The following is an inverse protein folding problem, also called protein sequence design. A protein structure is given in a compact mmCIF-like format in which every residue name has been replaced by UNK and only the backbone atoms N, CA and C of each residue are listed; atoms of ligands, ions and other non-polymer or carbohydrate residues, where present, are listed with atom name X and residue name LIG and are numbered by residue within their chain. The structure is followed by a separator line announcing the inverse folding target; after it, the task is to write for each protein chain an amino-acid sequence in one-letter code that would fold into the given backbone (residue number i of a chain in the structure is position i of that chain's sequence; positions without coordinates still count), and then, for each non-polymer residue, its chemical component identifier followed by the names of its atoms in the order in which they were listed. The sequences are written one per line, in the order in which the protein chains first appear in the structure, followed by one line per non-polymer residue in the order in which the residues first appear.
data_IF_837490577268
#
_entry.id   IF_837490577268
#
_cell.length_a   1.000
_cell.length_b   1.000
_cell.length_c   1.000
_cell.angle_alpha   90.00
_cell.angle_beta   90.00
_cell.angle_gamma   90.00
#
_symmetry.space_group_name_H-M   'P 1'
#
loop_
_entity.id
_entity.type
_entity.pdbx_description
1 polymer ?
#
# COMPACT_ATOMS: atom_id res chain seq x y z
N UNK A 1 80.14 -7.43 -14.51
CA UNK A 1 79.55 -6.32 -14.50
C UNK A 1 80.05 -5.44 -15.53
N UNK A 2 78.65 -4.65 -16.59
CA UNK A 2 79.20 -3.76 -17.50
C UNK A 2 78.20 -3.98 -18.50
N UNK A 3 77.85 -3.27 -19.59
CA UNK A 3 77.68 -1.83 -19.47
C UNK A 3 76.20 -1.41 -20.67
N UNK A 4 75.67 -0.46 -20.38
CA UNK A 4 74.33 0.00 -21.12
C UNK A 4 75.18 0.29 -22.77
N UNK A 5 74.20 0.08 -23.76
CA UNK A 5 73.91 1.21 -24.51
C UNK A 5 72.56 0.87 -25.77
N UNK A 6 71.44 1.91 -25.98
CA UNK A 6 70.00 1.41 -26.67
C UNK A 6 70.76 1.50 -28.22
N UNK A 7 69.72 1.01 -28.92
CA UNK A 7 68.91 1.61 -30.19
C UNK A 7 67.64 1.10 -30.69
N UNK A 8 67.06 1.08 -31.97
CA UNK A 8 65.92 2.20 -31.74
C UNK A 8 64.99 1.26 -32.40
N UNK A 9 63.26 1.90 -32.62
CA UNK A 9 62.55 1.61 -33.80
C UNK A 9 61.70 0.15 -34.36
N UNK A 10 60.40 0.43 -33.43
CA UNK A 10 59.06 0.28 -34.68
C UNK A 10 57.97 0.23 -33.80
N UNK A 11 57.13 0.73 -34.61
CA UNK A 11 55.51 0.80 -34.45
C UNK A 11 54.69 -0.33 -34.55
N UNK A 12 53.62 -1.02 -34.27
CA UNK A 12 52.67 -0.93 -34.04
C UNK A 12 51.69 -1.79 -33.36
N UNK A 13 50.64 -2.01 -32.52
CA UNK A 13 49.20 -2.51 -32.27
C UNK A 13 49.27 -3.84 -31.48
N UNK A 14 48.67 -3.03 -29.96
CA UNK A 14 47.56 -4.07 -29.14
C UNK A 14 47.10 -3.15 -28.42
N UNK A 15 45.81 -2.85 -27.46
CA UNK A 15 44.69 -3.16 -27.95
C UNK A 15 44.28 -3.71 -26.66
N UNK A 16 43.22 -2.46 -25.84
CA UNK A 16 42.81 -2.37 -24.28
C UNK A 16 43.20 -1.72 -23.48
N UNK A 17 42.78 -1.06 -22.79
CA UNK A 17 41.77 -1.62 -22.29
C UNK A 17 40.97 -0.03 -21.10
N UNK A 18 40.66 0.61 -21.99
CA UNK A 18 39.16 0.89 -21.30
C UNK A 18 38.62 0.84 -20.65
N UNK A 19 38.70 0.06 -19.30
CA UNK A 19 37.58 -0.42 -18.20
C UNK A 19 37.29 0.34 -17.02
N UNK A 20 37.93 1.59 -16.78
CA UNK A 20 37.84 2.07 -15.61
C UNK A 20 36.40 3.08 -15.24
N UNK A 21 35.70 2.62 -16.03
CA UNK A 21 34.17 3.82 -15.28
C UNK A 21 32.95 2.96 -15.50
N UNK A 22 32.88 1.73 -15.08
CA UNK A 22 31.55 1.18 -15.20
C UNK A 22 31.36 0.57 -13.53
N UNK A 23 31.63 0.46 -12.79
CA UNK A 23 31.87 0.28 -11.25
C UNK A 23 30.56 0.83 -10.51
N UNK A 24 30.54 2.38 -10.75
CA UNK A 24 29.19 3.03 -9.50
C UNK A 24 27.92 3.37 -10.48
N UNK A 25 27.92 2.51 -11.90
CA UNK A 25 26.47 3.12 -12.43
C UNK A 25 25.75 1.72 -12.19
N UNK A 26 26.56 0.21 -11.66
CA UNK A 26 25.96 -0.66 -11.60
C UNK A 26 25.17 -0.44 -9.78
N UNK A 27 25.68 0.40 -9.07
CA UNK A 27 25.10 0.04 -7.47
C UNK A 27 23.57 0.94 -7.61
N UNK A 28 23.71 2.06 -8.35
CA UNK A 28 22.82 2.83 -8.27
C UNK A 28 21.08 2.00 -9.28
N UNK A 29 21.62 1.16 -9.91
CA UNK A 29 20.41 0.42 -10.41
C UNK A 29 20.14 -0.54 -9.47
N UNK A 30 20.20 -1.63 -8.91
CA UNK A 30 20.57 -2.16 -7.72
C UNK A 30 19.27 -1.45 -6.08
N UNK A 31 19.51 -0.13 -6.02
CA UNK A 31 18.92 0.75 -5.02
C UNK A 31 17.33 0.68 -5.49
N UNK A 32 17.19 0.85 -6.93
CA UNK A 32 15.61 0.85 -7.59
C UNK A 32 14.67 -0.25 -7.69
N UNK A 33 15.83 -1.19 -7.53
CA UNK A 33 14.65 -2.40 -7.85
C UNK A 33 13.99 -3.06 -6.54
N UNK A 34 14.26 -2.36 -5.36
CA UNK A 34 13.72 -2.56 -4.34
C UNK A 34 12.00 -2.05 -4.08
N UNK A 35 11.65 -1.38 -5.20
CA UNK A 35 10.49 -1.04 -5.02
C UNK A 35 9.72 -1.65 -6.39
N UNK A 36 8.95 -1.89 -5.99
CA UNK A 36 7.73 -2.36 -6.70
C UNK A 36 8.29 -4.05 -7.35
N UNK A 37 8.04 -4.92 -6.73
CA UNK A 37 6.79 -6.18 -7.33
C UNK A 37 5.99 -6.27 -6.05
N UNK A 38 4.83 -6.09 -5.70
CA UNK A 38 3.47 -6.70 -5.88
C UNK A 38 3.55 -8.21 -5.23
N UNK A 39 2.31 -8.40 -4.67
CA UNK A 39 1.78 -9.38 -4.35
C UNK A 39 2.39 -11.00 -4.07
N UNK A 40 2.80 -10.82 -2.55
CA UNK A 40 2.92 -12.27 -2.47
C UNK A 40 1.74 -12.75 -1.69
N UNK A 41 1.25 -13.32 -2.15
CA UNK A 41 0.01 -14.38 -2.39
C UNK A 41 0.47 -14.99 -1.16
N UNK A 42 0.82 -14.58 0.20
CA UNK A 42 1.53 -15.84 1.27
C UNK A 42 1.29 -15.15 2.70
N UNK A 43 0.27 -13.87 2.86
CA UNK A 43 -0.45 -13.26 3.54
C UNK A 43 -0.80 -14.29 4.84
N UNK A 44 -0.26 -14.99 5.77
CA UNK A 44 -0.81 -15.47 6.71
C UNK A 44 -2.82 -15.06 6.80
N UNK A 45 -3.59 -16.08 6.53
CA UNK A 45 -4.95 -15.70 6.65
C UNK A 45 -5.27 -15.19 8.04
N UNK A 46 -4.18 -15.51 9.03
CA UNK A 46 -4.68 -14.65 10.03
C UNK A 46 -4.47 -13.26 10.14
N UNK A 47 -3.42 -12.63 9.18
CA UNK A 47 -3.11 -10.49 8.96
C UNK A 47 -4.23 -10.65 7.89
N UNK A 48 -4.83 -11.38 7.39
CA UNK A 48 -5.90 -10.24 7.22
C UNK A 48 -7.20 -10.28 7.66
N UNK A 49 -7.43 -11.54 8.39
CA UNK A 49 -8.65 -11.23 9.27
C UNK A 49 -7.99 -10.23 10.40
N UNK A 50 -7.24 -10.07 10.57
CA UNK A 50 -6.58 -9.24 12.03
C UNK A 50 -7.04 -7.37 11.37
N UNK A 51 -6.65 -7.54 10.41
CA UNK A 51 -6.94 -5.81 9.39
C UNK A 51 -8.42 -5.93 9.25
N UNK A 52 -9.02 -7.02 8.74
CA UNK A 52 -10.40 -6.71 8.97
C UNK A 52 -11.31 -6.51 10.20
N UNK A 53 -10.56 -7.16 11.16
CA UNK A 53 -11.28 -6.68 12.71
C UNK A 53 -11.05 -4.91 13.04
N UNK A 54 -9.53 -5.13 12.51
CA UNK A 54 -9.39 -3.65 12.88
C UNK A 54 -9.96 -2.45 12.47
N UNK A 55 -10.04 -3.12 11.37
CA UNK A 55 -11.22 -1.97 10.14
C UNK A 55 -12.58 -1.69 10.58
N UNK A 56 -13.23 -3.07 11.16
CA UNK A 56 -14.58 -3.01 11.64
C UNK A 56 -14.66 -2.24 12.94
N UNK A 57 -13.51 -2.69 13.95
CA UNK A 57 -14.02 -1.64 15.15
C UNK A 57 -13.68 -0.18 15.25
N UNK A 58 -13.12 0.17 14.15
CA UNK A 58 -12.77 1.65 13.68
C UNK A 58 -14.01 2.06 12.76
N UNK A 59 -15.33 1.72 12.45
CA UNK A 59 -16.54 2.08 12.09
C UNK A 59 -17.34 1.88 13.05
N UNK A 60 -17.13 0.99 14.40
CA UNK A 60 -18.15 0.90 15.40
C UNK A 60 -18.49 2.01 16.41
N UNK A 61 -19.20 3.04 16.35
CA UNK A 61 -18.93 4.14 16.98
C UNK A 61 -19.45 3.29 18.55
N UNK A 62 -18.57 3.10 19.55
CA UNK A 62 -18.28 2.55 20.83
C UNK A 62 -16.93 3.22 21.28
N UNK A 63 -17.47 3.69 22.68
CA UNK A 63 -16.44 4.78 23.38
C UNK A 63 -15.59 4.06 24.23
N UNK A 64 -15.05 2.91 23.72
CA UNK A 64 -14.12 1.79 24.47
C UNK A 64 -12.71 1.50 23.57
N UNK A 65 -11.65 2.55 23.66
CA UNK A 65 -10.47 2.43 23.55
C UNK A 65 -9.66 0.59 23.96
N UNK A 66 -10.34 0.16 23.72
CA UNK A 66 -10.53 -1.75 24.84
C UNK A 66 -10.46 -2.23 23.92
N UNK A 67 -9.37 -3.46 23.75
CA UNK A 67 -9.61 -5.03 23.20
C UNK A 67 -11.17 -5.33 23.46
N UNK A 68 -11.95 -5.13 22.22
CA UNK A 68 -13.16 -5.75 22.10
C UNK A 68 -12.76 -7.50 21.57
N UNK A 69 -14.04 -8.46 22.21
CA UNK A 69 -13.34 -9.90 21.85
C UNK A 69 -14.69 -9.70 20.38
N UNK A 70 -14.17 -10.69 19.16
CA UNK A 70 -14.70 -10.86 18.23
C UNK A 70 -16.22 -11.00 18.15
N UNK A 71 -17.09 -11.65 19.40
CA UNK A 71 -18.32 -11.77 19.53
C UNK A 71 -19.36 -10.69 20.07
N UNK A 72 -18.55 -9.86 21.07
CA UNK A 72 -18.88 -8.65 21.34
C UNK A 72 -19.15 -7.64 20.25
N UNK A 73 -17.93 -7.53 19.42
CA UNK A 73 -17.84 -6.87 17.92
C UNK A 73 -18.67 -6.87 17.12
N UNK A 74 -19.11 -8.15 16.75
CA UNK A 74 -19.83 -8.61 16.23
C UNK A 74 -21.45 -8.17 16.24
N UNK A 75 -21.61 -8.21 17.49
CA UNK A 75 -23.17 -7.93 18.37
C UNK A 75 -22.92 -6.61 18.04
N UNK A 76 -22.47 -5.94 18.29
CA UNK A 76 -22.00 -4.25 18.34
C UNK A 76 -22.57 -3.82 17.48
N UNK A 77 -21.93 -4.43 16.03
CA UNK A 77 -22.26 -4.22 14.80
C UNK A 77 -23.30 -4.61 14.19
N UNK A 78 -23.99 -5.48 14.60
CA UNK A 78 -25.58 -6.20 14.34
C UNK A 78 -26.06 -4.79 14.96
N UNK A 79 -26.04 -4.56 15.96
CA UNK A 79 -27.15 -3.15 16.28
C UNK A 79 -27.03 -2.00 15.37
N UNK A 80 -25.51 -1.81 15.22
CA UNK A 80 -25.37 -0.47 14.89
C UNK A 80 -25.80 -0.56 13.59
N UNK A 81 -25.79 -1.98 12.57
CA UNK A 81 -26.72 -1.83 11.38
C UNK A 81 -28.05 -1.72 11.48
N UNK A 82 -28.81 -2.26 12.45
CA UNK A 82 -30.39 -1.89 12.83
C UNK A 82 -30.29 -0.23 12.83
N UNK A 83 -29.73 0.03 13.90
CA UNK A 83 -29.78 1.51 14.00
C UNK A 83 -29.46 2.68 12.88
N UNK A 84 -28.68 2.43 11.87
CA UNK A 84 -28.36 3.08 11.18
C UNK A 84 -29.46 2.86 9.76
N UNK A 85 -30.02 1.45 9.77
CA UNK A 85 -31.11 1.25 8.86
C UNK A 85 -32.50 2.07 9.09
N UNK A 86 -32.66 2.21 10.93
CA UNK A 86 -33.65 2.65 11.11
C UNK A 86 -33.66 4.34 10.85
N UNK A 87 -32.23 4.69 11.23
CA UNK A 87 -32.18 6.38 11.12
C UNK A 87 -32.44 6.24 9.61
N UNK A 88 -32.11 5.81 8.58
CA UNK A 88 -32.65 5.95 6.46
C UNK A 88 -33.89 5.42 6.85
N UNK A 89 -34.77 4.95 7.20
CA UNK A 89 -36.51 4.51 6.89
C UNK A 89 -36.67 6.36 8.17
N UNK A 90 -36.37 6.40 8.62
CA UNK A 90 -37.08 7.94 9.11
C UNK A 90 -36.90 8.94 8.41
N UNK A 91 -35.66 9.35 7.98
CA UNK A 91 -35.20 10.23 6.75
C UNK A 91 -36.21 10.41 5.45
N UNK A 92 -35.62 8.88 4.75
CA UNK A 92 -36.77 8.55 3.67
C UNK A 92 -38.45 9.12 3.91
N UNK A 93 -39.03 8.72 5.15
CA UNK A 93 -40.55 8.76 5.36
C UNK A 93 -40.45 10.56 5.64
N UNK A 94 -39.74 11.12 6.15
CA UNK A 94 -39.93 12.38 6.33
C UNK A 94 -39.30 13.37 4.86
N UNK A 95 -38.39 12.70 3.93
CA UNK A 95 -38.12 13.03 2.40
C UNK A 95 -39.46 12.93 1.69
N UNK A 96 -40.14 11.85 1.65
CA UNK A 96 -41.34 11.15 1.38
C UNK A 96 -43.11 12.09 1.85
N UNK A 97 -43.05 12.31 2.91
CA UNK A 97 -43.92 13.23 3.50
C UNK A 97 -43.42 14.88 3.10
N UNK A 98 -42.78 15.67 3.35
CA UNK A 98 -42.42 17.07 3.06
C UNK A 98 -42.40 16.82 1.02
N UNK A 99 -41.75 16.04 0.40
CA UNK A 99 -41.10 16.09 -0.47
C UNK A 99 -42.56 15.82 -1.35
N UNK A 100 -43.06 14.77 -1.38
CA UNK A 100 -44.78 14.99 -1.60
C UNK A 100 -45.52 16.31 -1.83
N UNK A 101 -45.13 17.65 -0.80
CA UNK A 101 -46.46 18.35 -0.54
C UNK A 101 -46.09 19.36 -1.73
N UNK A 102 -44.58 19.28 -2.35
CA UNK A 102 -43.93 20.05 -3.43
C UNK A 102 -44.80 20.11 -4.55
N UNK A 103 -45.10 18.52 -4.65
CA UNK A 103 -45.83 18.61 -6.28
C UNK A 103 -47.17 18.50 -6.02
N UNK A 104 -47.80 19.44 -5.45
CA UNK A 104 -49.37 19.42 -5.06
C UNK A 104 -49.62 20.83 -5.53
N UNK A 105 -48.72 21.95 -5.60
CA UNK A 105 -49.28 23.42 -5.22
C UNK A 105 -48.91 23.61 -7.02
N UNK A 106 -48.70 23.53 -7.55
CA UNK A 106 -48.28 24.11 -9.34
C UNK A 106 -49.00 23.62 -10.41
#
# INVERSE_FOLDING_TARGET
MSSRQKSPTTRPMRGGTRRRQNSQRRRLRRAQNSSRTAAATGGSCSSVVSDKLEALKNLIPAHANGERKPDQLFQETADYIVLLKTQVLILQRLVDFYGSNQNAAV
#
